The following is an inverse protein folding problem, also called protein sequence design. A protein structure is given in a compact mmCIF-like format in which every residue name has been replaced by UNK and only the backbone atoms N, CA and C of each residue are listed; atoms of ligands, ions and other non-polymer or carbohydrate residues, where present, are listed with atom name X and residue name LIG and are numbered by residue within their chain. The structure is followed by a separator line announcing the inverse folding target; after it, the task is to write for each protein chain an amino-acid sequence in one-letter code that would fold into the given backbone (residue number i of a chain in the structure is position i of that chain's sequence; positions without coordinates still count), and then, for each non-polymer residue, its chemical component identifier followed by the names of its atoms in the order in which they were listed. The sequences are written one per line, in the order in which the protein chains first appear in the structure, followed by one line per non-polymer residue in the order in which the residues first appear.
data_IF_724846986002
#
_entry.id   IF_724846986002
#
_cell.length_a   1.000
_cell.length_b   1.000
_cell.length_c   1.000
_cell.angle_alpha   90.00
_cell.angle_beta   90.00
_cell.angle_gamma   90.00
#
_symmetry.space_group_name_H-M   'P 1'
#
loop_
_entity.id
_entity.type
_entity.pdbx_description
1 polymer ?
#
# COMPACT_ATOMS: atom_id res chain seq x y z
N UNK A 1 10.03 28.88 -29.67
CA UNK A 1 8.58 27.70 -30.38
C UNK A 1 9.89 26.64 -29.47
N UNK A 2 9.69 26.18 -28.69
CA UNK A 2 9.74 25.22 -27.75
C UNK A 2 9.21 23.51 -27.92
N UNK A 3 9.51 22.82 -28.75
CA UNK A 3 9.09 21.82 -29.99
C UNK A 3 8.94 20.77 -28.21
N UNK A 4 7.38 20.48 -27.74
CA UNK A 4 7.03 19.57 -27.19
C UNK A 4 6.77 18.11 -27.88
N UNK A 5 7.50 17.41 -27.30
CA UNK A 5 8.14 15.92 -27.91
C UNK A 5 6.52 15.62 -27.19
N UNK A 6 6.12 14.98 -27.59
CA UNK A 6 4.68 13.72 -27.46
C UNK A 6 5.51 12.67 -27.27
N UNK A 7 5.79 12.66 -25.49
CA UNK A 7 6.35 11.24 -24.98
C UNK A 7 5.35 10.35 -25.26
N UNK A 8 4.97 9.57 -26.29
CA UNK A 8 4.14 8.35 -26.16
C UNK A 8 4.73 7.56 -25.00
N UNK A 9 4.06 7.21 -24.17
CA UNK A 9 4.66 6.24 -22.97
C UNK A 9 4.65 5.09 -23.36
N UNK A 10 6.26 4.75 -23.72
CA UNK A 10 6.68 3.00 -23.95
C UNK A 10 6.17 2.27 -23.65
N UNK A 11 5.66 0.88 -24.90
CA UNK A 11 4.98 -0.73 -24.29
C UNK A 11 5.85 -1.01 -22.75
N UNK A 12 7.19 -0.74 -22.72
CA UNK A 12 8.06 -0.79 -21.86
C UNK A 12 7.76 -0.59 -20.30
N UNK A 13 7.09 0.76 -20.57
CA UNK A 13 6.62 1.38 -19.21
C UNK A 13 5.68 1.14 -18.80
N UNK A 14 4.41 1.02 -20.00
CA UNK A 14 3.04 0.45 -19.67
C UNK A 14 3.23 -0.93 -18.96
N UNK A 15 3.81 -2.02 -19.21
CA UNK A 15 4.12 -3.26 -18.68
C UNK A 15 5.01 -3.30 -17.71
N UNK A 16 5.90 -2.19 -17.42
CA UNK A 16 6.47 -2.54 -16.07
C UNK A 16 5.05 -1.43 -15.33
N UNK A 17 4.92 -0.35 -15.34
CA UNK A 17 3.43 -0.45 -14.28
C UNK A 17 2.23 -1.36 -14.10
N UNK A 18 1.94 -2.20 -15.10
CA UNK A 18 1.29 -3.25 -15.11
C UNK A 18 1.97 -4.50 -14.54
N UNK A 19 3.37 -4.94 -14.69
CA UNK A 19 3.92 -5.32 -13.73
C UNK A 19 3.92 -5.00 -12.04
N UNK A 20 4.16 -3.82 -11.85
CA UNK A 20 4.18 -3.47 -9.99
C UNK A 20 2.63 -3.63 -9.73
N UNK A 21 1.71 -2.50 -10.45
CA UNK A 21 0.57 -3.65 -9.67
C UNK A 21 -0.03 -4.60 -9.54
N UNK A 22 0.30 -5.33 -10.27
CA UNK A 22 -0.31 -6.98 -10.24
C UNK A 22 0.65 -7.32 -9.38
N UNK A 23 1.90 -7.27 -8.92
CA UNK A 23 2.53 -7.48 -7.76
C UNK A 23 2.24 -6.91 -6.74
N UNK A 24 1.64 -5.97 -6.29
CA UNK A 24 1.25 -5.54 -5.36
C UNK A 24 -0.09 -6.11 -5.13
N UNK A 25 -1.01 -6.03 -5.77
CA UNK A 25 -1.99 -7.01 -5.66
C UNK A 25 -1.98 -8.20 -5.37
N UNK A 26 -1.04 -8.81 -5.93
CA UNK A 26 -0.40 -10.27 -5.24
C UNK A 26 -0.04 -10.30 -3.92
N UNK A 27 0.35 -9.69 -3.79
CA UNK A 27 1.04 -9.72 -2.10
C UNK A 27 -0.12 -9.26 -1.20
N UNK A 28 -0.62 -8.04 -1.73
CA UNK A 28 -1.92 -8.07 -0.83
C UNK A 28 -2.84 -9.24 -0.74
N UNK A 29 -3.48 -9.86 -1.57
CA UNK A 29 -4.46 -10.86 -1.86
C UNK A 29 -3.89 -12.07 -0.82
N UNK A 30 -2.47 -12.59 -0.97
CA UNK A 30 -1.94 -13.88 -0.61
C UNK A 30 -1.66 -12.68 1.07
N UNK A 31 -1.54 -11.68 1.17
CA UNK A 31 -1.94 -10.99 2.88
C UNK A 31 -2.92 -11.53 3.78
N UNK A 32 -4.00 -11.27 2.98
CA UNK A 32 -5.39 -11.08 3.48
C UNK A 32 -5.81 -12.83 3.82
N UNK A 33 -5.37 -13.58 2.63
CA UNK A 33 -5.68 -14.71 3.16
C UNK A 33 -4.96 -15.54 4.20
N UNK A 34 -3.65 -15.52 3.87
CA UNK A 34 -2.45 -16.46 5.01
C UNK A 34 -2.84 -15.53 6.71
N UNK A 35 -3.10 -14.22 6.51
CA UNK A 35 -3.14 -13.48 7.62
C UNK A 35 -3.91 -13.84 8.84
N UNK A 36 -5.53 -14.37 7.66
CA UNK A 36 -6.18 -14.86 8.63
C UNK A 36 -6.41 -16.37 9.09
N UNK A 37 -5.64 -17.18 8.29
CA UNK A 37 -4.87 -18.59 8.72
C UNK A 37 -3.66 -18.38 10.02
N UNK A 38 -3.23 -17.63 10.12
CA UNK A 38 -1.86 -17.73 10.53
C UNK A 38 -2.71 -16.89 11.68
N UNK A 39 -3.61 -16.15 11.85
CA UNK A 39 -4.63 -15.95 12.97
C UNK A 39 -5.21 -17.17 14.03
N UNK A 40 -5.43 -17.41 13.03
CA UNK A 40 -6.70 -18.51 13.60
C UNK A 40 -6.04 -20.16 13.90
N UNK A 41 -4.97 -20.64 12.76
CA UNK A 41 -3.86 -21.48 13.04
C UNK A 41 -2.57 -21.56 13.90
N UNK A 42 -2.28 -20.44 14.18
CA UNK A 42 -1.19 -20.48 14.61
C UNK A 42 -0.87 -19.45 16.39
N UNK A 43 -1.79 -18.38 16.11
CA UNK A 43 -2.24 -18.19 16.86
C UNK A 43 -3.37 -18.12 18.27
N UNK A 44 -4.29 -18.94 17.32
CA UNK A 44 -5.11 -19.96 18.16
C UNK A 44 -6.37 -19.13 18.48
N UNK A 45 -6.37 -18.06 17.69
CA UNK A 45 -7.41 -17.43 18.21
C UNK A 45 -8.76 -17.62 17.19
N UNK A 46 -9.74 -17.51 17.90
CA UNK A 46 -11.29 -17.49 17.30
C UNK A 46 -11.51 -16.93 16.22
N UNK A 47 -11.99 -17.36 14.96
CA UNK A 47 -12.35 -17.18 13.80
C UNK A 47 -12.91 -15.69 13.98
N UNK A 48 -14.40 -15.31 15.50
CA UNK A 48 -14.98 -13.65 15.55
C UNK A 48 -13.87 -12.88 16.19
N UNK A 49 -12.15 -13.38 16.97
CA UNK A 49 -11.36 -12.17 17.28
C UNK A 49 -10.80 -11.90 15.99
N UNK A 50 -10.38 -12.89 15.02
CA UNK A 50 -9.55 -12.61 13.99
C UNK A 50 -10.01 -11.50 13.15
N UNK A 51 -11.34 -11.95 13.33
CA UNK A 51 -12.28 -11.05 12.17
C UNK A 51 -12.52 -9.53 12.86
N UNK A 52 -12.52 -9.15 14.44
CA UNK A 52 -12.10 -8.30 14.85
C UNK A 52 -10.79 -7.54 14.46
N UNK A 53 -9.78 -8.00 14.24
CA UNK A 53 -8.56 -7.68 14.10
C UNK A 53 -8.51 -7.13 13.30
N UNK A 54 -9.16 -7.68 12.10
CA UNK A 54 -9.04 -7.20 10.86
C UNK A 54 -10.29 -5.88 10.38
N UNK A 55 -11.19 -6.21 11.26
CA UNK A 55 -12.17 -5.15 11.53
C UNK A 55 -11.38 -3.71 11.92
N UNK A 56 -10.75 -3.58 12.88
CA UNK A 56 -9.83 -2.43 13.46
C UNK A 56 -9.03 -2.00 12.08
N UNK A 57 -8.19 -2.76 11.93
CA UNK A 57 -7.45 -2.31 10.72
C UNK A 57 -8.48 -1.69 9.44
N UNK A 58 -9.62 -2.04 8.92
CA UNK A 58 -9.75 -1.64 8.04
C UNK A 58 -10.67 0.25 8.52
N UNK A 59 -10.89 0.33 9.75
CA UNK A 59 -11.31 1.29 10.08
C UNK A 59 -10.46 1.70 10.39
N UNK A 60 -9.32 1.89 10.63
CA UNK A 60 -7.93 2.97 10.97
C UNK A 60 -7.91 3.60 9.70
N UNK A 61 -7.63 2.33 8.45
CA UNK A 61 -7.31 2.47 7.20
C UNK A 61 -8.46 3.58 6.48
N UNK A 62 -9.47 3.40 6.78
CA UNK A 62 -10.28 4.66 6.28
C UNK A 62 -9.87 6.00 6.93
N UNK A 63 -9.29 6.18 7.64
CA UNK A 63 -9.05 7.61 8.26
C UNK A 63 -7.48 7.72 7.76
N UNK A 64 -6.49 6.56 7.60
CA UNK A 64 -5.19 6.85 7.05
C UNK A 64 -5.37 6.95 5.54
N UNK A 65 -5.88 6.42 4.73
CA UNK A 65 -5.65 6.46 3.31
C UNK A 65 -6.04 8.02 2.88
N UNK A 66 -6.49 8.62 3.17
CA UNK A 66 -7.42 10.01 2.99
C UNK A 66 -6.08 11.09 3.25
N UNK A 67 -5.61 10.87 4.84
CA UNK A 67 -4.18 11.20 5.29
C UNK A 67 -2.78 11.05 4.43
N UNK A 68 -2.58 9.86 4.21
CA UNK A 68 -1.75 9.58 3.36
C UNK A 68 -1.72 10.00 2.19
N UNK A 69 -2.77 10.13 1.21
CA UNK A 69 -3.69 11.49 0.05
C UNK A 69 -3.07 12.45 -0.22
N UNK A 70 -3.07 13.00 1.07
CA UNK A 70 -2.94 14.60 1.63
C UNK A 70 -1.62 14.80 1.62
N UNK A 71 -0.84 13.87 2.36
CA UNK A 71 0.59 14.14 2.53
C UNK A 71 1.26 14.07 1.42
N UNK A 72 1.27 12.88 0.39
CA UNK A 72 1.82 12.64 -0.10
C UNK A 72 1.41 13.77 -1.97
N UNK A 73 0.12 14.72 -1.37
CA UNK A 73 0.20 15.59 -2.75
C UNK A 73 1.00 16.49 -2.15
N UNK A 74 0.90 16.66 -0.61
CA UNK A 74 1.95 18.27 -0.53
C UNK A 74 3.18 17.93 -0.57
N UNK A 75 3.95 16.66 -0.50
CA UNK A 75 5.32 16.34 -1.11
C UNK A 75 5.50 16.96 -2.40
N UNK A 76 6.95 17.55 -1.95
CA UNK A 76 7.70 17.99 -3.42
C UNK A 76 8.99 17.79 -3.31
N UNK A 77 9.34 16.43 -3.79
CA UNK A 77 10.91 16.81 -3.53
C UNK A 77 11.87 16.52 -5.34
N UNK A 78 13.02 16.65 -4.89
CA UNK A 78 13.67 16.64 -5.92
C UNK A 78 13.90 15.17 -7.15
N UNK A 79 13.27 13.87 -6.54
CA UNK A 79 13.17 13.12 -7.06
C UNK A 79 11.90 12.76 -7.23
N UNK A 80 11.17 13.26 -7.67
CA UNK A 80 9.44 13.38 -8.29
C UNK A 80 8.72 13.64 -6.53
N UNK A 81 7.90 13.82 -7.08
CA UNK A 81 6.56 13.20 -6.06
C UNK A 81 6.53 12.27 -4.90
N UNK A 82 6.33 11.35 -5.57
CA UNK A 82 6.16 10.11 -4.90
C UNK A 82 7.22 8.88 -5.09
N UNK A 83 8.47 8.67 -5.88
CA UNK A 83 9.78 8.13 -5.57
C UNK A 83 9.92 7.79 -4.30
N UNK A 84 10.12 8.98 -4.01
CA UNK A 84 10.59 9.05 -2.28
C UNK A 84 10.05 8.25 -1.34
N UNK A 85 8.82 8.28 -1.79
CA UNK A 85 7.70 7.51 -0.70
C UNK A 85 7.87 6.08 -0.78
N UNK A 86 7.68 5.84 -1.94
CA UNK A 86 7.67 4.33 -2.21
C UNK A 86 9.33 3.84 -1.80
N UNK A 87 10.12 4.34 -1.69
CA UNK A 87 11.37 3.77 -1.47
C UNK A 87 11.64 3.83 -0.01
N UNK A 88 11.21 5.07 0.60
CA UNK A 88 10.93 4.90 2.20
C UNK A 88 10.11 4.15 3.29
N UNK A 89 9.21 4.19 2.66
CA UNK A 89 8.23 3.37 3.06
C UNK A 89 8.41 1.32 2.57
N UNK A 90 9.20 1.36 1.36
CA UNK A 90 9.74 -0.22 1.18
C UNK A 90 10.34 -1.13 2.86
N UNK A 91 11.66 -0.27 3.36
CA UNK A 91 12.09 -0.93 4.10
C UNK A 91 11.38 -1.18 5.55
N UNK A 92 10.55 0.16 5.99
CA UNK A 92 9.21 -0.40 6.96
C UNK A 92 8.60 -1.72 6.83
N UNK A 93 7.39 -1.28 5.56
CA UNK A 93 6.81 -2.57 4.77
C UNK A 93 7.33 -3.78 5.31
N UNK A 94 8.68 -4.03 4.52
CA UNK A 94 9.13 -5.47 4.71
C UNK A 94 9.56 -5.79 6.38
N UNK A 95 9.86 -4.79 6.96
CA UNK A 95 9.89 -5.05 8.69
C UNK A 95 7.98 -5.46 9.06
N UNK A 96 7.47 -4.79 9.10
CA UNK A 96 5.89 -4.67 9.70
C UNK A 96 5.84 -5.82 9.21
N UNK A 97 5.62 -6.44 7.57
CA UNK A 97 5.28 -7.65 7.20
C UNK A 97 5.98 -9.08 8.12
N UNK A 98 7.12 -8.73 8.19
CA UNK A 98 7.49 -9.98 9.32
C UNK A 98 7.27 -10.19 10.25
N UNK A 99 6.98 -8.86 11.30
CA UNK A 99 6.32 -8.44 12.29
C UNK A 99 5.26 -9.44 12.27
N UNK A 100 4.33 -8.92 11.37
CA UNK A 100 2.71 -9.13 11.74
C UNK A 100 2.78 -10.87 11.27
N UNK A 101 3.18 -11.77 10.62
CA UNK A 101 3.77 -13.28 10.56
C UNK A 101 4.71 -13.83 11.61
N UNK A 102 5.10 -12.82 12.58
CA UNK A 102 5.86 -13.23 13.88
C UNK A 102 5.46 -13.86 15.15
N UNK A 103 5.41 -15.19 15.63
CA UNK A 103 4.77 -15.29 16.58
C UNK A 103 5.64 -15.29 18.01
N UNK A 104 5.14 -14.49 18.65
CA UNK A 104 5.92 -14.02 19.45
C UNK A 104 5.90 -14.93 21.19
N UNK A 105 5.25 -16.50 20.59
CA UNK A 105 5.30 -17.13 21.60
C UNK A 105 4.26 -17.08 22.97
N UNK A 106 3.35 -15.92 22.86
CA UNK A 106 2.45 -15.60 24.08
C UNK A 106 1.55 -16.44 24.04
N UNK A 107 1.64 -16.93 25.89
CA UNK A 107 0.31 -18.14 26.00
C UNK A 107 -1.16 -17.13 25.93
N UNK A 108 -1.09 -15.96 26.91
CA UNK A 108 -2.21 -15.08 26.55
C UNK A 108 -3.01 -14.62 25.41
N UNK A 109 -3.87 -15.16 25.40
CA UNK A 109 -4.96 -14.65 23.62
C UNK A 109 -4.90 -13.42 23.85
N UNK A 110 -5.34 -12.54 24.71
CA UNK A 110 -5.92 -11.33 25.03
C UNK A 110 -4.54 -10.56 24.47
N UNK A 111 -3.16 -10.71 24.84
CA UNK A 111 -2.22 -9.98 24.29
C UNK A 111 -1.89 -10.62 23.10
N UNK A 112 -2.23 -11.90 22.73
CA UNK A 112 -1.64 -12.18 21.02
C UNK A 112 -2.70 -11.13 20.54
N UNK A 113 -3.74 -11.29 20.82
CA UNK A 113 -4.99 -10.09 19.57
C UNK A 113 -4.39 -8.96 20.00
N UNK A 114 -3.94 -8.65 20.40
CA UNK A 114 -3.49 -6.97 20.81
C UNK A 114 -2.60 -6.74 19.95
N UNK A 115 -1.05 -7.54 19.91
CA UNK A 115 -0.09 -7.64 19.05
C UNK A 115 -0.53 -7.90 17.43
N UNK A 116 -1.51 -8.94 17.12
CA UNK A 116 -2.01 -9.22 16.16
C UNK A 116 -2.38 -7.84 15.41
N UNK A 117 -3.41 -7.06 16.14
CA UNK A 117 -3.96 -5.91 15.74
C UNK A 117 -3.13 -4.66 15.42
N UNK A 118 -2.05 -4.40 16.69
CA UNK A 118 -0.76 -3.24 16.40
C UNK A 118 -0.44 -3.53 14.72
N UNK A 119 0.26 -5.36 14.79
CA UNK A 119 1.35 -5.71 13.94
C UNK A 119 0.61 -5.07 12.67
N UNK A 120 -0.64 -5.64 12.35
CA UNK A 120 -1.43 -6.01 10.93
C UNK A 120 -1.75 -4.58 10.88
N UNK A 121 -2.17 -3.46 12.04
CA UNK A 121 -2.74 -2.09 11.42
C UNK A 121 -1.52 -1.42 11.15
N UNK A 122 -0.78 -2.01 11.38
CA UNK A 122 0.92 -0.76 11.14
C UNK A 122 1.50 -1.41 9.54
N UNK A 123 1.59 -2.69 9.26
CA UNK A 123 1.28 -3.47 8.07
C UNK A 123 0.37 -2.57 6.94
N UNK A 124 -0.62 -2.48 7.35
CA UNK A 124 -1.68 -1.83 6.47
C UNK A 124 -1.26 -0.71 5.86
N UNK A 125 -1.23 0.45 7.02
CA UNK A 125 -0.86 1.64 6.87
C UNK A 125 0.33 1.61 6.09
N UNK A 126 1.41 0.68 6.57
CA UNK A 126 2.61 1.07 4.93
C UNK A 126 2.16 0.77 3.39
N UNK A 127 1.76 -0.33 3.67
CA UNK A 127 1.29 -0.67 2.10
C UNK A 127 0.39 0.39 1.65
N UNK A 128 -0.60 1.56 2.60
CA UNK A 128 -1.20 2.18 2.32
C UNK A 128 -0.66 2.93 1.81
N UNK A 129 0.80 3.75 2.30
CA UNK A 129 1.31 4.62 1.84
C UNK A 129 2.53 4.12 0.76
N UNK A 130 2.96 2.70 0.47
CA UNK A 130 3.22 2.12 -0.80
C UNK A 130 2.64 2.18 -2.12
N UNK A 131 0.72 2.25 -1.77
CA UNK A 131 -0.14 1.54 -3.01
C UNK A 131 -0.30 3.46 -3.35
N UNK A 132 -0.73 4.34 -2.78
CA UNK A 132 -0.69 5.93 -2.78
C UNK A 132 0.59 6.46 -4.11
N UNK A 133 1.70 5.64 -3.82
CA UNK A 133 2.34 6.45 -4.52
C UNK A 133 2.79 5.67 -6.04
N UNK A 134 1.69 5.21 -6.00
CA UNK A 134 1.93 4.51 -7.27
C UNK A 134 0.81 4.54 -8.30
N UNK A 135 -0.15 4.32 -7.29
CA UNK A 135 -1.76 5.23 -8.03
C UNK A 135 -1.65 6.80 -8.50
N UNK A 136 -1.16 7.71 -7.86
CA UNK A 136 -1.05 9.02 -8.11
C UNK A 136 0.00 9.24 -9.74
N UNK A 137 0.58 8.45 -9.28
CA UNK A 137 2.11 8.40 -10.87
C UNK A 137 1.02 8.20 -11.98
N UNK A 138 0.54 7.46 -12.49
CA UNK A 138 -0.71 6.46 -13.47
C UNK A 138 -1.61 7.96 -13.76
N UNK A 139 -2.64 8.09 -12.55
CA UNK A 139 -3.22 9.05 -13.27
C UNK A 139 -2.87 10.68 -13.43
N UNK A 140 -1.39 11.22 -13.39
CA UNK A 140 -0.65 12.46 -13.53
C UNK A 140 -0.48 12.17 -15.16
N UNK A 141 0.16 11.10 -15.52
CA UNK A 141 0.50 11.21 -17.09
C UNK A 141 -0.95 11.03 -17.69
N UNK A 142 -2.31 10.57 -17.35
CA UNK A 142 -3.27 10.48 -18.11
C UNK A 142 -3.73 11.64 -18.26
N UNK A 143 -4.03 12.83 -17.24
CA UNK A 143 -4.85 13.88 -17.36
C UNK A 143 -3.83 15.06 -17.84
N UNK A 144 -2.51 14.70 -17.76
CA UNK A 144 -1.51 15.84 -18.90
C UNK A 144 -1.95 15.31 -19.96
N UNK A 145 -1.97 13.86 -20.76
CA UNK A 145 -2.40 13.78 -21.76
C UNK A 145 -3.50 14.33 -22.09
N UNK A 146 -5.06 14.31 -21.53
CA UNK A 146 -6.10 14.87 -21.73
C UNK A 146 -5.91 16.08 -21.97
N UNK A 147 -5.37 17.36 -20.86
CA UNK A 147 -5.36 18.59 -21.36
C UNK A 147 -4.64 19.11 -22.68
N UNK A 148 -3.50 18.39 -22.84
CA UNK A 148 -2.83 18.41 -24.46
C UNK A 148 -3.66 18.39 -25.42
N UNK A 149 -3.76 17.15 -25.67
CA UNK A 149 -5.48 16.99 -26.68
C UNK A 149 -6.33 17.99 -26.78
N UNK A 150 -6.50 18.16 -25.28
CA UNK A 150 -7.88 19.95 -25.39
C UNK A 150 -7.53 20.99 -25.79
N UNK A 151 -6.05 20.98 -25.75
CA UNK A 151 -5.47 22.99 -26.16
C UNK A 151 -5.58 22.17 -27.79
N UNK A 152 -5.39 21.07 -28.60
CA UNK A 152 -5.08 20.75 -30.05
C UNK A 152 -5.88 21.16 -30.92
N UNK A 153 -7.46 20.33 -30.17
CA UNK A 153 -9.17 20.97 -30.91
C UNK A 153 -9.59 21.93 -30.72
#
# INVERSE_FOLDING_TARGET
MSTIQNQKVTLTEKIGYGLGDCSANLVFQMMMIYQTKFYTDIFGLEGAIAGTVMLVARIVDAFVDPTVGILSDRTNSRWGKYRPWVLWTALPFMVFYVLAFYNPGIEDKGLVALYATISYTLLMTMYSFNNTGTFFDIGRHHTSQRRIRSIIE
#
